data_IF_726555742375
#
_entry.id   IF_726555742375
#
_cell.length_a   1.000
_cell.length_b   1.000
_cell.length_c   1.000
_cell.angle_alpha   90.00
_cell.angle_beta   90.00
_cell.angle_gamma   90.00
#
_symmetry.space_group_name_H-M   'P 1'
#
loop_
_entity.id
_entity.type
_entity.pdbx_description
1 polymer ?
#
# COMPACT_ATOMS: atom_id res chain seq x y z
N UNK A 1 -37.99 -1.32 23.80
CA UNK A 1 -37.43 -1.76 22.37
C UNK A 1 -37.96 -0.87 21.05
N UNK A 2 -36.91 -0.25 20.46
CA UNK A 2 -37.55 0.52 19.53
C UNK A 2 -38.35 -0.56 18.31
N UNK A 3 -39.39 0.19 18.06
CA UNK A 3 -40.51 -0.70 17.05
C UNK A 3 -40.20 -0.81 16.04
N UNK A 4 -39.79 -1.42 14.52
CA UNK A 4 -40.58 -1.72 13.39
C UNK A 4 -41.46 -0.51 12.34
N UNK A 5 -41.49 0.31 11.59
CA UNK A 5 -42.60 0.63 11.41
C UNK A 5 -42.39 0.51 9.74
N UNK A 6 -43.37 0.65 9.08
CA UNK A 6 -43.46 0.90 7.77
C UNK A 6 -44.65 2.49 7.44
N UNK A 7 -43.43 2.92 7.22
CA UNK A 7 -44.09 4.15 6.78
C UNK A 7 -43.79 4.68 4.92
N UNK A 8 -45.39 5.70 4.71
CA UNK A 8 -45.32 6.02 3.63
C UNK A 8 -44.25 6.78 3.34
N UNK A 9 -43.48 6.94 1.80
CA UNK A 9 -42.34 7.74 1.60
C UNK A 9 -42.88 9.28 1.26
N UNK A 10 -43.77 9.59 1.26
CA UNK A 10 -44.20 10.86 1.28
C UNK A 10 -44.03 11.18 2.96
N UNK A 11 -44.18 10.69 3.88
CA UNK A 11 -43.84 10.72 4.84
C UNK A 11 -42.14 11.42 5.55
N UNK A 12 -41.24 11.17 4.94
CA UNK A 12 -40.15 10.95 5.08
C UNK A 12 -39.63 11.67 4.43
N UNK A 13 -38.69 12.78 5.44
CA UNK A 13 -37.65 14.04 4.89
C UNK A 13 -36.18 13.98 4.68
N UNK A 14 -36.08 14.45 3.59
CA UNK A 14 -34.26 14.62 3.76
C UNK A 14 -33.66 15.50 4.54
N UNK A 15 -32.23 15.31 5.26
CA UNK A 15 -31.83 16.44 6.50
C UNK A 15 -31.22 17.06 5.41
N UNK A 16 -31.48 18.05 5.18
CA UNK A 16 -30.74 19.33 3.86
C UNK A 16 -29.59 19.71 5.06
N UNK A 17 -29.22 19.29 5.39
CA UNK A 17 -27.42 19.69 5.80
C UNK A 17 -26.93 18.38 6.19
N UNK A 18 -27.10 17.45 5.43
CA UNK A 18 -26.54 16.43 5.05
C UNK A 18 -25.02 16.51 4.27
N UNK A 19 -23.86 16.48 4.96
CA UNK A 19 -22.71 16.67 4.53
C UNK A 19 -21.92 15.12 3.96
N UNK A 20 -22.49 14.06 3.62
CA UNK A 20 -22.71 13.06 2.82
C UNK A 20 -22.61 13.45 1.67
N UNK A 21 -21.96 13.24 0.41
CA UNK A 21 -22.53 13.00 -1.07
C UNK A 21 -22.12 11.88 -1.57
N UNK A 22 -23.43 11.00 -1.84
CA UNK A 22 -23.38 9.60 -2.12
C UNK A 22 -24.49 9.29 -3.29
N UNK A 23 -25.09 10.43 -4.11
CA UNK A 23 -26.13 10.30 -5.40
C UNK A 23 -25.00 9.41 -6.31
N UNK A 24 -24.10 9.14 -6.52
CA UNK A 24 -23.41 8.16 -7.45
C UNK A 24 -23.40 6.89 -7.19
N UNK A 25 -24.22 6.62 -5.69
CA UNK A 25 -24.24 5.13 -5.22
C UNK A 25 -25.62 4.67 -5.17
N UNK A 26 -26.51 5.51 -5.84
CA UNK A 26 -28.28 5.18 -6.00
C UNK A 26 -28.63 3.88 -6.30
N UNK A 27 -27.62 3.92 -7.77
CA UNK A 27 -27.93 2.90 -8.57
C UNK A 27 -27.59 1.22 -7.87
N UNK A 28 -25.98 1.46 -7.27
CA UNK A 28 -25.88 -0.13 -6.49
C UNK A 28 -26.86 -0.57 -5.38
N UNK A 29 -27.21 0.59 -4.66
CA UNK A 29 -28.57 0.64 -3.40
C UNK A 29 -30.14 0.39 -4.20
N UNK A 30 -30.21 0.72 -5.33
CA UNK A 30 -31.03 0.05 -6.30
C UNK A 30 -30.97 -1.35 -6.21
N UNK A 31 -30.28 -1.41 -7.31
CA UNK A 31 -29.94 -3.25 -7.56
C UNK A 31 -29.72 -3.91 -6.45
N UNK A 32 -28.88 -3.34 -5.15
CA UNK A 32 -29.29 -4.90 -3.85
C UNK A 32 -30.23 -4.70 -3.66
N UNK A 33 -31.48 -3.30 -3.37
CA UNK A 33 -32.52 -3.52 -3.02
C UNK A 33 -33.70 -4.94 -3.81
N UNK A 34 -33.72 -4.11 -4.85
CA UNK A 34 -34.34 -5.31 -5.93
C UNK A 34 -33.67 -6.62 -5.61
N UNK A 35 -32.72 -7.30 -5.33
CA UNK A 35 -31.95 -8.72 -5.22
C UNK A 35 -32.49 -8.78 -3.90
N UNK A 36 -32.24 -8.08 -2.72
CA UNK A 36 -32.05 -8.65 -1.16
C UNK A 36 -32.92 -8.16 -0.85
N UNK A 37 -34.38 -7.22 -1.50
CA UNK A 37 -34.99 -6.62 -0.27
C UNK A 37 -34.81 -5.28 0.17
N UNK A 38 -35.60 -4.66 0.80
CA UNK A 38 -35.33 -3.31 1.60
C UNK A 38 -34.69 -3.70 2.78
N UNK A 39 -33.91 -4.30 3.27
CA UNK A 39 -33.55 -5.59 4.87
C UNK A 39 -32.63 -4.09 5.84
N UNK A 40 -32.34 -3.28 5.57
CA UNK A 40 -31.76 -2.20 6.49
C UNK A 40 -32.63 -1.13 6.87
N UNK A 41 -33.62 -0.86 7.48
CA UNK A 41 -34.48 -0.32 8.02
C UNK A 41 -34.21 1.37 7.88
N UNK A 42 -34.65 2.67 7.45
CA UNK A 42 -34.09 3.58 7.53
C UNK A 42 -34.40 4.64 9.13
N UNK A 43 -33.15 5.12 9.77
CA UNK A 43 -33.70 5.62 11.08
C UNK A 43 -34.32 6.97 11.00
N UNK A 44 -35.56 7.60 11.50
CA UNK A 44 -35.78 8.53 11.28
C UNK A 44 -36.65 9.23 13.01
N UNK A 45 -36.83 10.41 12.77
CA UNK A 45 -37.77 10.89 13.89
C UNK A 45 -38.92 11.15 13.57
N UNK A 46 -39.71 10.98 14.66
CA UNK A 46 -41.66 10.97 14.46
C UNK A 46 -42.25 12.22 13.79
N UNK A 47 -41.31 13.08 13.55
CA UNK A 47 -41.43 14.34 12.22
C UNK A 47 -41.34 14.08 11.18
N UNK A 48 -40.70 13.01 11.02
CA UNK A 48 -40.17 12.26 9.75
C UNK A 48 -39.16 12.53 9.18
N UNK A 49 -38.16 13.68 9.65
CA UNK A 49 -36.82 13.84 9.54
C UNK A 49 -35.99 12.82 9.58
N UNK A 50 -35.09 11.89 8.64
CA UNK A 50 -34.02 11.28 8.16
C UNK A 50 -32.85 11.57 9.15
N UNK A 51 -32.77 10.77 10.31
CA UNK A 51 -31.11 10.65 10.69
C UNK A 51 -30.51 9.33 10.27
N UNK A 52 -30.32 8.31 9.70
CA UNK A 52 -29.60 7.41 8.82
C UNK A 52 -30.48 6.82 7.65
N UNK A 53 -29.20 6.75 6.64
CA UNK A 53 -30.24 5.93 5.25
C UNK A 53 -30.84 6.67 4.33
N UNK A 54 -30.18 7.78 4.11
CA UNK A 54 -30.18 9.19 3.10
C UNK A 54 -30.14 8.25 1.53
N UNK A 55 -29.42 7.63 1.43
CA UNK A 55 -28.97 6.78 0.40
C UNK A 55 -29.98 5.70 0.33
N UNK A 56 -30.56 5.24 0.84
CA UNK A 56 -31.61 4.03 0.97
C UNK A 56 -32.98 4.34 0.54
N UNK A 57 -32.84 6.09 1.22
CA UNK A 57 -34.44 6.51 1.22
C UNK A 57 -34.70 6.88 -0.70
N UNK A 58 -33.15 7.98 -1.46
CA UNK A 58 -32.86 8.12 -2.47
C UNK A 58 -33.79 6.87 -3.64
N UNK A 59 -33.34 5.43 -3.17
CA UNK A 59 -32.77 4.15 -3.90
C UNK A 59 -34.48 4.04 -3.77
N UNK A 60 -34.90 4.15 -3.16
CA UNK A 60 -36.55 3.61 -2.29
C UNK A 60 -37.54 4.72 -3.36
N UNK A 61 -37.08 5.66 -3.78
CA UNK A 61 -38.00 7.01 -4.43
C UNK A 61 -37.32 6.59 -5.45
N UNK A 62 -36.48 6.24 -6.12
CA UNK A 62 -36.03 5.65 -7.87
C UNK A 62 -36.62 4.27 -8.22
N UNK A 63 -36.78 3.64 -6.92
CA UNK A 63 -37.70 2.22 -7.03
C UNK A 63 -39.54 2.33 -7.62
N UNK A 64 -40.01 3.58 -6.95
CA UNK A 64 -41.08 3.77 -6.77
C UNK A 64 -42.15 2.83 -5.49
N UNK A 65 -41.27 2.71 -4.62
CA UNK A 65 -41.76 1.92 -3.50
C UNK A 65 -43.09 3.03 -2.35
N UNK A 66 -44.03 2.44 -2.11
CA UNK A 66 -44.88 2.88 -1.63
C UNK A 66 -44.34 3.14 -0.30
N UNK A 67 -44.08 2.17 0.35
CA UNK A 67 -43.52 2.59 1.89
C UNK A 67 -42.27 1.62 2.12
N UNK A 68 -41.65 1.84 2.85
CA UNK A 68 -40.27 1.55 3.46
C UNK A 68 -40.22 1.32 4.95
N UNK A 69 -39.14 0.24 5.98
CA UNK A 69 -38.93 0.16 6.92
C UNK A 69 -38.97 1.16 7.97
N UNK A 70 -39.27 1.64 8.82
CA UNK A 70 -38.42 2.72 9.67
C UNK A 70 -38.44 2.34 10.82
N UNK A 71 -37.59 2.48 11.31
CA UNK A 71 -36.90 2.70 13.04
C UNK A 71 -37.04 4.40 13.59
N UNK A 72 -37.49 4.24 15.03
CA UNK A 72 -37.56 5.73 15.59
C UNK A 72 -36.72 5.95 16.23
N UNK A 73 -35.91 6.95 16.55
CA UNK A 73 -34.55 7.86 16.87
C UNK A 73 -34.76 8.99 17.86
N UNK A 74 -36.21 8.91 18.04
CA UNK A 74 -37.13 10.12 19.03
C UNK A 74 -36.05 9.93 20.99
N UNK A 75 -35.42 8.80 21.11
CA UNK A 75 -34.94 8.61 22.41
C UNK A 75 -33.70 9.68 22.85
N UNK A 76 -33.08 9.70 20.95
CA UNK A 76 -32.32 10.92 21.22
C UNK A 76 -32.30 12.47 21.29
N UNK A 77 -31.34 13.33 22.00
CA UNK A 77 -31.46 15.00 22.02
C UNK A 77 -31.30 15.02 20.35
N UNK A 78 -31.16 16.16 19.62
CA UNK A 78 -31.01 16.86 18.75
C UNK A 78 -29.07 17.16 18.81
N UNK A 79 -28.81 17.35 19.82
CA UNK A 79 -27.26 17.05 19.94
C UNK A 79 -26.45 15.56 19.25
N UNK A 80 -27.26 14.85 20.24
CA UNK A 80 -26.58 13.50 20.05
C UNK A 80 -27.26 13.33 18.35
N UNK A 81 -27.94 13.52 17.92
CA UNK A 81 -28.86 12.66 16.59
C UNK A 81 -27.72 13.94 15.71
N UNK A 82 -27.23 14.61 15.66
CA UNK A 82 -26.28 15.37 14.91
C UNK A 82 -24.65 14.19 14.89
N UNK A 83 -23.86 14.23 16.00
CA UNK A 83 -23.14 13.66 16.67
C UNK A 83 -23.21 12.10 15.96
N UNK A 84 -24.47 11.55 15.55
CA UNK A 84 -24.53 10.35 15.35
C UNK A 84 -24.56 10.05 13.46
N UNK A 85 -24.75 10.78 13.41
CA UNK A 85 -25.01 10.79 11.53
C UNK A 85 -23.63 11.19 10.95
N UNK A 86 -22.90 12.19 12.24
CA UNK A 86 -21.17 11.77 11.50
C UNK A 86 -20.30 10.60 12.19
N UNK A 87 -21.29 9.99 13.15
CA UNK A 87 -20.04 8.84 13.95
C UNK A 87 -20.36 7.86 12.54
N UNK A 88 -21.65 7.13 12.85
CA UNK A 88 -22.47 6.42 11.70
C UNK A 88 -21.20 6.42 10.54
N UNK A 89 -21.32 7.48 10.05
CA UNK A 89 -20.33 6.87 8.50
C UNK A 89 -19.35 7.36 8.77
N UNK A 90 -18.53 7.67 9.85
CA UNK A 90 -17.15 7.91 10.02
C UNK A 90 -16.56 6.33 10.38
N UNK A 91 -17.40 5.88 10.82
CA UNK A 91 -17.25 4.66 11.97
C UNK A 91 -17.04 3.62 10.73
N UNK A 92 -17.80 3.71 9.30
CA UNK A 92 -18.08 2.86 8.38
C UNK A 92 -16.31 3.01 7.70
N UNK A 93 -15.87 4.25 8.16
CA UNK A 93 -14.80 4.20 7.04
C UNK A 93 -13.66 3.93 7.44
N UNK A 94 -14.00 3.78 8.71
CA UNK A 94 -12.64 2.66 9.62
C UNK A 94 -12.41 1.64 9.54
N UNK A 95 -13.72 0.85 9.27
CA UNK A 95 -13.26 -0.45 8.70
C UNK A 95 -12.79 -0.88 7.99
N UNK A 96 -11.73 -2.01 7.53
CA UNK A 96 -10.64 -1.94 6.42
C UNK A 96 -11.79 -3.45 5.95
N UNK A 97 -11.61 -4.19 4.87
CA UNK A 97 -11.60 -5.42 4.39
C UNK A 97 -10.14 -6.13 4.59
N UNK A 98 -10.60 -7.36 5.21
CA UNK A 98 -9.14 -8.60 5.00
C UNK A 98 -9.50 -8.89 3.87
N UNK A 99 -8.72 -8.58 2.74
CA UNK A 99 -8.51 -9.06 1.57
C UNK A 99 -8.75 -10.29 1.10
N UNK A 100 -8.02 -11.06 1.82
CA UNK A 100 -8.23 -13.15 1.71
C UNK A 100 -9.45 -13.12 1.73
N UNK A 101 -9.92 -13.12 3.51
CA UNK A 101 -11.19 -13.51 3.42
C UNK A 101 -12.03 -12.70 2.50
N UNK A 102 -12.18 -11.64 1.95
CA UNK A 102 -13.26 -10.81 0.88
C UNK A 102 -13.03 -11.84 -0.19
N UNK A 103 -11.47 -11.79 -0.28
CA UNK A 103 -11.51 -12.39 -2.10
C UNK A 103 -12.15 -14.35 -1.91
N UNK A 104 -12.28 -15.01 -1.21
CA UNK A 104 -12.63 -16.40 -0.94
C UNK A 104 -14.12 -16.30 -0.96
N UNK A 105 -14.75 -15.42 -0.05
CA UNK A 105 -16.75 -15.07 -0.33
C UNK A 105 -16.48 -14.55 -1.98
N UNK A 106 -15.70 -13.95 -2.27
CA UNK A 106 -16.19 -13.20 -3.06
C UNK A 106 -16.05 -14.93 -4.68
N UNK A 107 -15.33 -15.25 -5.00
CA UNK A 107 -14.75 -16.45 -5.40
C UNK A 107 -15.98 -18.01 -4.92
N UNK A 108 -16.80 -17.83 -3.68
CA UNK A 108 -17.58 -18.71 -3.83
C UNK A 108 -18.94 -17.84 -4.54
N UNK A 109 -19.36 -16.65 -4.21
CA UNK A 109 -20.51 -16.32 -4.92
C UNK A 109 -20.33 -16.26 -6.46
N UNK A 110 -18.97 -15.98 -7.10
CA UNK A 110 -18.90 -16.15 -8.30
C UNK A 110 -19.72 -17.90 -8.91
N UNK A 111 -18.73 -18.62 -8.13
CA UNK A 111 -19.19 -20.10 -7.85
C UNK A 111 -20.37 -20.22 -8.45
N UNK A 112 -21.26 -19.82 -7.40
CA UNK A 112 -22.35 -20.08 -7.13
C UNK A 112 -23.73 -18.99 -8.25
N UNK A 113 -22.45 -18.79 -9.17
CA UNK A 113 -23.37 -17.98 -10.17
C UNK A 113 -24.32 -16.41 -10.22
N UNK A 114 -23.50 -15.96 -8.40
CA UNK A 114 -23.87 -14.89 -8.25
C UNK A 114 -23.73 -13.61 -8.92
N UNK A 115 -24.24 -12.44 -9.07
CA UNK A 115 -23.72 -11.13 -9.56
C UNK A 115 -23.02 -10.26 -8.96
N UNK A 116 -21.56 -10.32 -8.87
CA UNK A 116 -20.89 -9.75 -8.04
C UNK A 116 -21.24 -8.26 -7.65
N UNK A 117 -21.20 -7.83 -8.75
CA UNK A 117 -21.61 -6.09 -8.87
C UNK A 117 -22.99 -5.53 -7.92
N UNK A 118 -23.66 -6.77 -7.22
CA UNK A 118 -24.39 -6.71 -6.31
C UNK A 118 -23.78 -6.41 -5.20
N UNK A 119 -22.24 -6.92 -4.62
CA UNK A 119 -21.90 -6.38 -3.41
C UNK A 119 -21.62 -5.17 -3.27
N UNK A 120 -21.40 -4.14 -4.05
CA UNK A 120 -21.17 -2.85 -3.95
C UNK A 120 -19.71 -2.36 -4.54
N UNK A 121 -18.83 -3.41 -5.07
CA UNK A 121 -17.69 -3.27 -5.51
C UNK A 121 -17.38 -3.19 -6.91
N UNK A 122 -16.48 -2.39 -7.14
CA UNK A 122 -16.35 -1.82 -8.85
C UNK A 122 -15.70 -3.38 -9.34
N UNK A 123 -16.07 -3.62 -10.73
CA UNK A 123 -15.70 -4.12 -11.46
C UNK A 123 -14.55 -5.09 -11.64
N UNK A 124 -13.54 -3.64 -11.66
CA UNK A 124 -12.09 -3.41 -11.71
C UNK A 124 -11.64 -4.17 -10.21
N UNK A 125 -12.44 -3.74 -9.31
CA UNK A 125 -11.57 -4.22 -7.52
C UNK A 125 -12.16 -6.20 -7.19
N UNK A 126 -13.39 -6.04 -8.32
CA UNK A 126 -14.00 -7.62 -8.16
C UNK A 126 -12.33 -8.21 -9.19
N UNK A 127 -12.20 -7.92 -10.06
CA UNK A 127 -11.08 -8.78 -10.55
C UNK A 127 -9.64 -8.67 -9.94
N UNK A 128 -9.58 -7.65 -9.69
CA UNK A 128 -8.22 -7.90 -8.90
C UNK A 128 -8.26 -7.94 -7.55
N UNK A 129 -9.70 -8.57 -6.85
CA UNK A 129 -9.51 -9.50 -5.92
C UNK A 129 -9.24 -10.98 -5.93
N UNK A 130 -10.27 -11.70 -7.26
CA UNK A 130 -10.70 -12.99 -7.75
C UNK A 130 -9.17 -13.11 -8.27
N UNK A 131 -8.39 -11.96 -9.08
CA UNK A 131 -7.04 -12.75 -9.65
C UNK A 131 -6.04 -12.78 -8.54
N UNK A 132 -6.11 -12.58 -7.16
CA UNK A 132 -5.66 -12.82 -6.30
C UNK A 132 -5.85 -13.89 -5.71
N UNK A 133 -7.20 -14.60 -5.60
CA UNK A 133 -8.09 -15.84 -5.11
C UNK A 133 -7.70 -16.88 -6.01
N UNK A 134 -7.79 -16.70 -7.76
CA UNK A 134 -7.55 -17.25 -8.54
C UNK A 134 -5.97 -17.81 -8.98
N UNK A 135 -5.49 -17.01 -8.27
CA UNK A 135 -3.68 -17.38 -8.19
C UNK A 135 -3.57 -18.32 -6.71
N UNK A 136 -4.99 -17.88 -5.70
CA UNK A 136 -4.83 -18.92 -4.45
C UNK A 136 -5.60 -19.93 -4.83
N UNK A 137 -6.72 -20.21 -5.78
CA UNK A 137 -7.33 -21.92 -5.82
C UNK A 137 -6.30 -22.64 -6.86
N UNK A 138 -5.37 -21.98 -7.42
CA UNK A 138 -4.04 -22.64 -7.58
C UNK A 138 -3.12 -22.89 -6.52
N UNK A 139 -2.95 -22.45 -5.51
CA UNK A 139 -2.86 -22.64 -3.98
C UNK A 139 -2.80 -24.49 -3.77
N UNK A 140 -4.16 -24.87 -4.17
CA UNK A 140 -3.64 -26.36 -4.25
C UNK A 140 -2.30 -26.71 -4.87
N UNK A 141 -1.83 -26.01 -6.21
CA UNK A 141 -0.54 -26.11 -7.03
C UNK A 141 0.60 -25.03 -6.36
N UNK A 142 0.09 -24.08 -5.71
CA UNK A 142 0.85 -23.36 -4.95
C UNK A 142 1.30 -23.63 -3.55
N UNK A 143 0.59 -24.44 -3.12
CA UNK A 143 1.80 -25.43 -1.79
C UNK A 143 2.62 -26.04 -1.94
N UNK A 144 2.73 -26.41 -3.61
CA UNK A 144 3.34 -26.97 -4.09
C UNK A 144 4.89 -26.16 -4.78
N UNK A 145 4.71 -24.70 -4.96
CA UNK A 145 5.60 -24.11 -5.62
C UNK A 145 6.13 -23.16 -4.69
N UNK A 146 5.86 -23.28 -3.20
CA UNK A 146 6.35 -22.97 -1.90
C UNK A 146 7.24 -23.72 -1.26
N UNK A 147 6.73 -24.98 -1.88
CA UNK A 147 7.58 -26.22 -0.96
C UNK A 147 9.32 -26.43 -1.95
N UNK A 148 10.20 -25.74 -0.99
CA UNK A 148 11.26 -26.17 -1.87
C UNK A 148 11.44 -27.57 -1.49
N UNK A 149 12.12 -27.86 -2.63
CA UNK A 149 12.28 -29.53 -3.03
C UNK A 149 13.20 -29.72 -2.33
N UNK A 150 13.19 -31.28 -1.68
CA UNK A 150 14.41 -31.55 -1.07
C UNK A 150 15.96 -31.33 -1.93
N UNK A 151 16.99 -30.90 -1.42
CA UNK A 151 18.29 -30.77 -2.10
C UNK A 151 18.21 -32.21 -3.33
N UNK A 152 18.44 -31.94 -4.27
CA UNK A 152 19.01 -33.03 -4.48
C UNK A 152 20.34 -33.73 -4.70
N UNK A 153 20.22 -34.87 -4.28
CA UNK A 153 21.78 -35.56 -3.39
C UNK A 153 23.29 -35.28 -4.70
N UNK A 154 23.21 -34.59 -5.48
CA UNK A 154 23.61 -34.03 -6.04
C UNK A 154 23.41 -32.90 -6.59
N UNK A 155 24.48 -32.07 -6.36
CA UNK A 155 23.94 -30.55 -7.28
C UNK A 155 23.95 -30.42 -8.57
N UNK A 156 23.08 -30.00 -8.93
CA UNK A 156 23.04 -30.02 -10.54
C UNK A 156 23.71 -28.52 -11.33
N UNK A 157 23.97 -27.56 -10.62
CA UNK A 157 24.71 -26.47 -10.71
C UNK A 157 26.03 -26.42 -9.88
N UNK A 158 27.05 -25.61 -10.61
CA UNK A 158 28.25 -25.74 -10.39
C UNK A 158 28.68 -25.00 -10.08
N UNK A 159 29.84 -24.00 -9.45
CA UNK A 159 30.38 -22.55 -9.16
C UNK A 159 31.03 -22.48 -10.68
N UNK A 160 30.33 -21.16 -11.47
CA UNK A 160 30.50 -20.62 -12.82
C UNK A 160 29.67 -20.88 -13.42
N UNK A 161 28.61 -21.79 -13.05
CA UNK A 161 27.15 -22.27 -14.24
C UNK A 161 26.71 -21.31 -14.46
N UNK A 162 26.12 -20.41 -15.50
CA UNK A 162 25.45 -19.48 -15.91
C UNK A 162 24.23 -19.97 -16.51
N UNK A 163 22.76 -20.31 -15.80
CA UNK A 163 21.48 -20.18 -16.53
C UNK A 163 21.09 -19.02 -16.87
N UNK A 164 20.73 -19.26 -18.12
CA UNK A 164 19.85 -18.27 -18.88
C UNK A 164 18.26 -18.62 -18.80
N UNK A 165 17.82 -17.21 -18.38
CA UNK A 165 15.94 -17.57 -18.36
C UNK A 165 15.41 -16.24 -18.90
N UNK A 166 15.19 -17.57 -19.94
CA UNK A 166 14.71 -15.71 -21.40
C UNK A 166 15.68 -14.91 -21.45
N UNK A 167 15.88 -13.33 -21.05
CA UNK A 167 16.45 -12.51 -21.31
C UNK A 167 17.49 -12.76 -19.96
N UNK A 168 17.33 -12.63 -18.74
CA UNK A 168 17.39 -12.82 -17.60
C UNK A 168 18.80 -13.68 -17.46
N UNK A 169 19.68 -13.57 -16.91
CA UNK A 169 20.86 -14.36 -16.21
C UNK A 169 20.93 -14.61 -14.98
N UNK A 170 21.27 -15.92 -14.32
CA UNK A 170 21.63 -16.05 -13.08
C UNK A 170 22.81 -16.77 -13.15
N UNK A 171 23.62 -16.38 -12.40
CA UNK A 171 25.22 -17.11 -12.17
C UNK A 171 25.53 -17.87 -10.71
N UNK A 172 25.66 -18.74 -10.65
CA UNK A 172 26.40 -19.45 -9.61
C UNK A 172 27.69 -18.88 -9.24
N UNK A 173 27.80 -18.40 -8.21
CA UNK A 173 29.53 -17.85 -7.99
C UNK A 173 29.45 -16.82 -6.48
N UNK A 174 30.52 -16.72 -6.03
CA UNK A 174 30.71 -15.03 -5.37
C UNK A 174 30.43 -13.79 -5.47
N UNK A 175 29.57 -13.55 -5.53
CA UNK A 175 29.07 -12.16 -5.84
C UNK A 175 29.96 -10.99 -5.94
N UNK A 176 31.29 -11.51 -4.57
CA UNK A 176 32.43 -10.54 -4.17
C UNK A 176 33.58 -10.45 -5.22
N UNK A 177 33.47 -11.95 -6.31
CA UNK A 177 34.26 -11.78 -7.37
C UNK A 177 34.28 -11.40 -8.35
N UNK A 178 34.92 -10.36 -8.74
CA UNK A 178 34.92 -9.90 -9.81
C UNK A 178 35.15 -10.35 -11.22
N UNK A 179 35.34 -11.41 -11.27
CA UNK A 179 35.40 -12.08 -12.51
C UNK A 179 34.12 -12.74 -12.94
N UNK A 180 33.31 -13.50 -11.73
CA UNK A 180 31.88 -13.43 -11.63
C UNK A 180 31.01 -12.35 -11.94
N UNK A 181 31.17 -11.63 -11.83
CA UNK A 181 30.03 -10.22 -12.28
C UNK A 181 30.85 -10.15 -12.93
N UNK A 182 31.72 -9.87 -13.94
CA UNK A 182 32.52 -10.19 -15.20
C UNK A 182 31.71 -10.70 -16.12
N UNK A 183 31.58 -12.22 -15.79
CA UNK A 183 31.06 -12.98 -16.76
C UNK A 183 29.43 -13.18 -16.81
N UNK A 184 28.81 -12.59 -15.67
CA UNK A 184 27.49 -12.85 -15.33
C UNK A 184 27.12 -10.98 -16.47
N UNK A 185 27.47 -10.20 -16.55
CA UNK A 185 27.21 -9.01 -16.95
C UNK A 185 27.68 -8.99 -18.12
N UNK A 186 28.65 -9.79 -18.97
CA UNK A 186 28.99 -9.88 -20.21
C UNK A 186 29.20 -8.56 -21.02
N UNK A 187 30.26 -8.02 -20.23
CA UNK A 187 30.48 -6.30 -20.81
C UNK A 187 29.75 -5.44 -20.69
N UNK A 188 28.04 -5.95 -20.37
CA UNK A 188 27.21 -4.51 -20.19
C UNK A 188 27.18 -4.08 -18.33
N UNK A 189 26.35 -3.15 -18.55
CA UNK A 189 26.75 -1.86 -17.73
C UNK A 189 25.31 -1.79 -17.09
N UNK A 190 25.22 -2.11 -15.17
CA UNK A 190 23.64 -1.90 -14.86
C UNK A 190 22.96 -0.49 -14.87
N UNK A 191 22.29 -0.08 -14.64
CA UNK A 191 21.31 1.12 -14.39
C UNK A 191 20.83 0.84 -13.35
N UNK A 192 20.68 -0.01 -12.64
CA UNK A 192 19.93 -0.06 -11.24
C UNK A 192 21.15 -1.68 -10.71
N UNK A 193 20.98 -1.25 -9.45
CA UNK A 193 21.55 -2.47 -8.36
C UNK A 193 20.75 -2.51 -7.51
N UNK A 194 19.88 -3.50 -6.83
CA UNK A 194 19.34 -3.30 -5.71
C UNK A 194 19.62 -5.23 -4.85
N UNK A 195 19.74 -4.79 -3.90
CA UNK A 195 20.49 -6.18 -3.33
C UNK A 195 19.64 -6.00 -1.51
N UNK A 196 19.21 -6.98 -0.60
CA UNK A 196 18.93 -7.27 0.53
C UNK A 196 20.51 -7.96 1.10
N UNK A 197 21.60 -7.71 1.15
CA UNK A 197 22.92 -8.68 1.75
C UNK A 197 22.34 -8.89 3.16
N UNK A 198 23.38 -10.29 3.74
CA UNK A 198 23.03 -10.38 4.92
C UNK A 198 23.11 -9.66 6.23
N UNK A 199 22.10 -9.12 6.56
CA UNK A 199 22.27 -8.19 8.15
C UNK A 199 23.51 -8.38 9.39
N UNK A 200 24.45 -8.20 9.03
CA UNK A 200 25.61 -8.45 9.73
C UNK A 200 25.60 -10.25 10.41
N UNK A 201 25.38 -10.36 11.75
CA UNK A 201 25.53 -11.48 12.54
C UNK A 201 23.82 -11.79 12.80
N UNK A 202 22.58 -11.17 11.88
CA UNK A 202 21.52 -11.79 12.62
C UNK A 202 20.74 -12.78 12.10
N UNK A 203 21.41 -13.92 10.96
CA UNK A 203 21.12 -15.19 10.87
C UNK A 203 22.52 -16.00 10.60
N UNK A 204 22.71 -17.50 10.85
CA UNK A 204 23.81 -18.12 10.75
C UNK A 204 23.39 -18.85 9.49
N UNK A 205 24.18 -18.48 8.53
CA UNK A 205 24.70 -18.63 7.19
C UNK A 205 25.34 -20.16 7.53
N UNK A 206 24.47 -20.99 6.77
CA UNK A 206 25.29 -22.19 6.56
C UNK A 206 26.41 -22.82 5.87
N UNK A 207 27.10 -20.80 5.49
CA UNK A 207 28.61 -20.98 5.47
C UNK A 207 29.78 -20.69 6.64
N UNK A 208 28.99 -19.91 7.68
CA UNK A 208 29.73 -20.26 8.81
C UNK A 208 30.02 -18.52 9.35
N UNK A 209 28.86 -17.76 8.62
CA UNK A 209 29.10 -16.33 9.59
C UNK A 209 29.66 -15.42 8.83
N UNK A 210 29.59 -14.52 8.52
CA UNK A 210 30.39 -13.50 8.23
C UNK A 210 31.36 -13.00 9.38
N UNK A 211 32.51 -13.22 8.99
CA UNK A 211 33.77 -12.69 9.90
C UNK A 211 33.99 -11.47 10.22
N UNK A 212 33.63 -10.36 8.82
CA UNK A 212 33.50 -9.02 8.73
C UNK A 212 32.62 -8.68 7.48
N UNK A 213 31.45 -7.57 7.60
CA UNK A 213 30.19 -7.53 7.20
C UNK A 213 30.82 -6.66 6.21
N UNK A 214 32.20 -5.45 6.73
CA UNK A 214 32.04 -4.30 5.82
C UNK A 214 33.27 -4.82 4.33
N UNK A 215 33.37 -6.05 4.77
CA UNK A 215 34.32 -6.64 4.12
C UNK A 215 33.75 -7.13 2.96
N UNK A 216 33.03 -7.77 3.03
CA UNK A 216 31.53 -8.17 2.30
C UNK A 216 31.14 -7.30 1.34
N UNK A 217 30.61 -5.88 2.03
CA UNK A 217 30.03 -5.36 1.28
C UNK A 217 31.19 -4.45 0.31
N UNK A 218 32.23 -4.27 0.62
CA UNK A 218 33.02 -3.66 0.03
C UNK A 218 33.65 -4.78 -1.52
N UNK A 219 33.40 -5.94 -1.09
CA UNK A 219 33.99 -6.73 -2.39
C UNK A 219 32.54 -6.81 -3.29
N UNK A 220 31.75 -6.96 -2.57
CA UNK A 220 30.22 -7.12 -3.82
C UNK A 220 30.05 -5.50 -4.01
N UNK A 221 30.27 -4.88 -3.55
CA UNK A 221 29.75 -3.25 -4.45
C UNK A 221 31.13 -2.62 -4.99
N UNK A 222 32.60 -3.17 -5.25
CA UNK A 222 33.68 -2.78 -5.94
C UNK A 222 33.43 -3.22 -7.10
N UNK A 223 33.10 -4.29 -7.37
CA UNK A 223 32.85 -4.93 -8.74
C UNK A 223 32.06 -4.44 -9.61
N UNK A 224 31.16 -3.53 -8.95
CA UNK A 224 30.04 -3.55 -9.53
C UNK A 224 29.94 -2.33 -11.16
N UNK A 225 29.38 -3.35 -12.43
CA UNK A 225 29.71 -2.26 -13.78
C UNK A 225 28.35 -1.29 -13.58
N UNK A 226 28.33 -0.64 -13.07
CA UNK A 226 27.12 0.40 -12.85
C UNK A 226 27.73 1.26 -13.79
N UNK A 227 26.33 2.22 -14.80
CA UNK A 227 26.52 3.19 -15.28
C UNK A 227 26.61 3.84 -15.28
N UNK A 228 26.76 5.81 -15.29
CA UNK A 228 27.34 7.02 -15.03
C UNK A 228 26.36 7.48 -14.20
N UNK A 229 25.30 7.08 -14.69
CA UNK A 229 23.84 7.52 -13.83
C UNK A 229 23.29 6.25 -12.95
N UNK A 230 23.65 4.98 -12.98
CA UNK A 230 23.45 4.23 -12.57
C UNK A 230 23.06 4.42 -10.50
N UNK A 231 22.20 4.07 -10.22
CA UNK A 231 21.71 4.14 -8.89
C UNK A 231 21.49 2.43 -8.13
N UNK A 232 22.27 2.52 -7.08
CA UNK A 232 22.28 1.79 -5.84
C UNK A 232 21.63 1.39 -4.80
N UNK A 233 21.12 0.79 -4.61
CA UNK A 233 19.79 0.61 -4.04
C UNK A 233 20.00 -0.71 -2.81
N UNK A 234 20.30 -0.39 -1.59
CA UNK A 234 20.51 -1.36 -0.95
C UNK A 234 19.48 -1.48 0.47
N UNK A 235 19.12 -2.69 0.76
CA UNK A 235 18.30 -2.81 1.69
C UNK A 235 18.76 -3.08 2.97
N UNK A 236 18.43 -2.78 4.40
CA UNK A 236 19.35 -3.06 5.82
C UNK A 236 18.36 -3.30 7.11
N UNK A 237 17.84 -4.01 7.36
CA UNK A 237 17.47 -4.04 9.27
C UNK A 237 18.66 -3.75 10.19
N UNK A 238 17.46 -2.87 11.33
CA UNK A 238 18.20 -2.77 12.28
C UNK A 238 18.93 -4.02 13.54
N UNK A 239 20.48 -4.00 13.60
CA UNK A 239 20.72 -5.02 15.01
C UNK A 239 20.87 -4.87 15.89
N UNK A 240 20.54 -5.16 17.13
CA UNK A 240 20.78 -5.06 18.82
C UNK A 240 21.22 -5.67 18.91
N UNK A 241 22.72 -5.20 19.79
CA UNK A 241 23.48 -5.78 20.72
C UNK A 241 23.45 -5.17 22.30
N UNK A 242 23.46 -6.01 22.91
CA UNK A 242 23.39 -5.53 24.46
C UNK A 242 21.65 -4.57 25.02
N UNK A 243 20.90 -4.80 24.20
CA UNK A 243 20.19 -3.75 24.19
C UNK A 243 20.18 -2.39 23.26
N UNK A 244 21.46 -2.12 22.75
CA UNK A 244 21.61 -0.88 22.07
C UNK A 244 21.90 -1.22 20.38
N UNK A 245 20.88 -0.41 19.51
CA UNK A 245 21.30 -0.54 18.21
C UNK A 245 22.34 0.03 17.70
N UNK A 246 22.99 -1.46 16.75
CA UNK A 246 24.01 -1.00 16.27
C UNK A 246 24.59 -0.64 14.78
N UNK A 247 25.07 0.61 14.54
CA UNK A 247 25.02 0.88 12.80
C UNK A 247 26.53 0.35 12.27
N UNK A 248 26.28 -1.05 12.49
CA UNK A 248 26.86 -2.01 10.95
C UNK A 248 27.52 -1.76 10.15
N UNK A 249 27.19 -0.50 9.17
CA UNK A 249 27.04 0.02 8.00
C UNK A 249 27.69 0.77 7.94
N UNK A 250 28.36 1.89 9.48
CA UNK A 250 28.95 2.81 9.20
C UNK A 250 30.62 2.90 8.35
N UNK A 251 31.34 1.75 8.95
CA UNK A 251 32.20 1.65 7.83
C UNK A 251 32.25 1.51 6.36
N UNK A 252 31.09 0.79 6.06
CA UNK A 252 30.93 0.57 4.36
C UNK A 252 29.78 2.11 3.63
N UNK A 253 29.41 2.70 4.88
CA UNK A 253 28.76 3.61 4.05
C UNK A 253 30.00 4.86 4.09
N UNK A 254 31.41 4.94 4.57
CA UNK A 254 32.35 5.56 4.20
C UNK A 254 33.59 4.98 3.43
N UNK A 255 33.33 3.92 3.07
CA UNK A 255 34.35 3.20 2.22
C UNK A 255 33.28 3.62 1.37
N UNK A 256 31.91 3.32 0.67
CA UNK A 256 31.13 3.80 -0.22
C UNK A 256 31.62 5.34 -0.67
N UNK A 257 31.46 5.79 -0.23
CA UNK A 257 31.74 8.08 -0.31
C UNK A 257 33.10 8.07 -0.65
N UNK A 258 34.39 7.08 -0.34
CA UNK A 258 35.51 7.16 -0.61
C UNK A 258 35.40 6.94 -2.00
N UNK A 259 35.15 5.67 -2.48
CA UNK A 259 34.73 5.25 -3.63
C UNK A 259 34.19 6.17 -4.83
N UNK A 260 33.50 7.64 -4.70
CA UNK A 260 32.70 8.35 -5.08
C UNK A 260 31.24 8.26 -5.32
N UNK A 261 30.85 7.45 -4.40
CA UNK A 261 29.60 7.21 -4.15
C UNK A 261 28.74 8.58 -3.05
N UNK A 262 27.69 8.93 -3.56
CA UNK A 262 27.01 9.49 -2.72
C UNK A 262 26.29 8.83 -1.97
N UNK A 263 25.45 9.29 -0.29
CA UNK A 263 24.13 8.27 -0.03
C UNK A 263 23.51 9.83 -0.81
N UNK A 264 22.95 9.15 -1.58
CA UNK A 264 21.85 10.24 -2.50
C UNK A 264 20.24 10.17 -1.48
N UNK A 265 20.06 9.53 -0.67
CA UNK A 265 18.79 8.92 -0.24
C UNK A 265 18.39 8.11 0.86
N UNK A 266 17.88 8.03 1.81
CA UNK A 266 17.37 7.29 2.57
C UNK A 266 15.80 6.71 2.88
N UNK A 267 15.63 5.64 2.62
CA UNK A 267 13.94 5.39 2.11
C UNK A 267 13.61 4.65 3.26
N UNK A 268 12.61 4.36 3.78
CA UNK A 268 11.64 3.39 4.19
C UNK A 268 10.75 2.65 4.02
N UNK A 269 11.15 0.93 4.07
CA UNK A 269 10.51 0.12 3.99
C UNK A 269 9.43 -0.17 5.16
N UNK A 270 8.77 -0.03 5.04
CA UNK A 270 7.50 0.18 5.83
C UNK A 270 6.63 -1.11 5.75
N UNK A 271 6.76 -2.37 6.84
CA UNK A 271 6.67 -3.82 6.24
C UNK A 271 5.09 -3.82 7.04
N UNK A 272 4.53 -2.68 7.44
CA UNK A 272 2.72 -2.81 8.00
C UNK A 272 3.91 -3.41 10.01
N UNK A 273 2.19 -3.41 10.58
CA UNK A 273 2.35 -3.83 11.95
C UNK A 273 3.18 -5.15 12.42
N UNK A 274 4.53 -4.69 13.24
CA UNK A 274 5.65 -5.54 13.88
C UNK A 274 4.88 -6.37 14.54
N UNK A 275 5.60 -7.79 14.63
CA UNK A 275 4.93 -9.31 14.92
C UNK A 275 4.69 -8.51 15.78
N UNK A 276 3.79 -9.40 17.33
CA UNK A 276 3.47 -9.53 18.68
C UNK A 276 4.69 -10.13 19.43
N UNK A 277 5.42 -9.46 20.39
CA UNK A 277 6.35 -9.89 21.22
C UNK A 277 6.91 -8.83 22.46
N UNK A 278 8.05 -9.33 23.18
CA UNK A 278 8.69 -8.68 24.48
C UNK A 278 9.66 -8.33 23.51
N UNK A 279 9.95 -6.74 23.47
CA UNK A 279 11.03 -6.38 22.92
C UNK A 279 12.06 -5.91 23.75
N UNK A 280 11.40 -6.19 25.09
CA UNK A 280 13.18 -5.64 25.46
C UNK A 280 12.63 -4.03 25.71
N UNK A 281 11.35 -3.47 25.91
CA UNK A 281 10.83 -1.60 26.62
C UNK A 281 11.16 -1.26 24.88
N UNK A 282 11.77 -1.66 23.93
CA UNK A 282 11.45 -1.42 22.33
C UNK A 282 9.89 -1.48 21.96
N UNK A 283 9.79 -1.06 20.92
CA UNK A 283 8.72 -0.67 20.13
C UNK A 283 9.44 -1.94 19.36
N UNK A 284 7.46 -2.67 18.78
CA UNK A 284 7.99 -3.82 17.64
C UNK A 284 8.40 -3.33 16.24
N UNK A 285 9.39 -3.85 15.37
CA UNK A 285 10.21 -3.34 14.42
C UNK A 285 9.47 -3.22 13.00
N UNK A 286 8.80 -2.60 12.61
CA UNK A 286 7.60 -2.39 11.27
C UNK A 286 8.31 -2.00 10.28
N UNK A 287 9.90 -1.72 10.04
CA UNK A 287 10.38 -1.12 8.77
C UNK A 287 11.59 -1.42 8.52
N UNK A 288 12.48 -1.40 7.40
CA UNK A 288 13.63 -1.34 7.25
C UNK A 288 14.29 -0.46 6.58
N UNK A 289 15.41 0.13 6.36
CA UNK A 289 15.89 0.93 5.68
C UNK A 289 16.55 0.59 4.26
N UNK A 290 16.03 1.29 3.26
CA UNK A 290 16.69 1.14 1.52
C UNK A 290 17.84 2.61 1.79
N UNK A 291 18.82 2.78 1.59
CA UNK A 291 20.08 3.06 1.31
C UNK A 291 20.37 3.67 -0.30
N UNK A 292 20.27 4.63 -0.29
CA UNK A 292 20.56 4.56 -1.94
C UNK A 292 21.33 5.60 -2.61
N UNK A 293 22.55 4.86 -3.43
CA UNK A 293 23.14 5.56 -3.94
C UNK A 293 23.62 5.95 -4.89
N UNK A 294 24.38 7.08 -5.45
CA UNK A 294 24.43 7.54 -7.24
C UNK A 294 25.87 8.07 -7.04
N UNK A 295 26.49 8.48 -8.30
CA UNK A 295 27.63 9.78 -8.84
C UNK A 295 26.35 10.37 -9.18
N UNK A 296 25.41 10.02 -10.29
CA UNK A 296 24.81 11.53 -11.12
C UNK A 296 23.38 11.11 -10.70
N UNK A 297 22.50 11.81 -10.28
CA UNK A 297 20.96 12.08 -10.00
C UNK A 297 20.21 11.61 -11.53
N UNK A 298 19.68 10.88 -10.93
CA UNK A 298 18.64 10.53 -11.98
C UNK A 298 17.28 10.99 -11.73
N UNK A 299 16.16 11.68 -12.79
CA UNK A 299 15.32 11.98 -12.12
C UNK A 299 13.90 10.18 -12.08
N UNK A 300 13.59 10.70 -10.86
CA UNK A 300 12.39 9.62 -11.01
C UNK A 300 11.20 9.34 -11.47
N UNK A 301 10.70 8.48 -11.99
CA UNK A 301 9.38 8.46 -13.05
C UNK A 301 8.07 8.56 -11.91
N UNK A 302 7.38 9.90 -12.59
CA UNK A 302 6.05 10.25 -12.30
C UNK A 302 5.01 8.80 -12.22
N UNK A 303 4.86 7.98 -11.40
CA UNK A 303 3.62 7.14 -11.79
C UNK A 303 2.87 7.10 -10.30
N UNK A 304 2.68 7.69 -9.30
CA UNK A 304 1.67 7.65 -8.80
C UNK A 304 0.56 9.06 -8.73
N UNK A 305 -0.63 8.72 -9.08
CA UNK A 305 -1.68 9.42 -9.94
C UNK A 305 -1.90 10.78 -8.28
N UNK A 306 -2.30 12.21 -9.19
CA UNK A 306 -2.45 13.21 -7.80
C UNK A 306 -3.66 13.19 -7.66
N UNK A 307 -4.19 13.39 -6.19
CA UNK A 307 -5.41 13.32 -5.82
C UNK A 307 -6.27 14.36 -6.44
N UNK A 308 -5.51 15.40 -6.84
CA UNK A 308 -6.20 16.76 -7.33
C UNK A 308 -5.44 17.30 -8.47
N UNK A 309 -4.86 16.05 -9.93
CA UNK A 309 -4.97 16.35 -11.00
C UNK A 309 -5.72 17.15 -11.69
N UNK A 310 -5.17 18.31 -12.13
CA UNK A 310 -5.82 19.61 -13.31
C UNK A 310 -6.49 20.43 -12.57
N UNK A 311 -6.37 20.50 -11.31
CA UNK A 311 -6.94 21.59 -10.33
C UNK A 311 -5.85 22.65 -10.14
N UNK A 312 -6.16 23.80 -9.98
CA UNK A 312 -5.29 24.78 -9.91
C UNK A 312 -4.26 24.56 -8.62
N UNK A 313 -3.21 24.66 -8.21
CA UNK A 313 -2.50 24.39 -6.76
C UNK A 313 -2.03 26.02 -6.57
N UNK A 314 -1.73 25.90 -5.39
CA UNK A 314 -0.98 26.68 -4.34
C UNK A 314 -2.10 28.08 -3.96
N UNK A 315 -3.12 27.97 -4.71
CA UNK A 315 -3.92 29.70 -4.86
C UNK A 315 -4.79 29.38 -3.09
N UNK A 316 -5.26 30.44 -2.74
CA UNK A 316 -6.10 30.97 -1.99
C UNK A 316 -7.66 30.99 -2.56
N UNK A 317 -8.41 31.01 -1.38
CA UNK A 317 -9.63 30.85 -1.99
C UNK A 317 -9.66 32.77 -2.67
N UNK A 318 -9.38 33.79 -2.49
CA UNK A 318 -8.91 35.17 -2.84
C UNK A 318 -7.52 35.57 -3.97
N UNK A 319 -7.33 34.26 -4.80
CA UNK A 319 -6.52 34.22 -5.70
C UNK A 319 -4.65 34.78 -4.98
N UNK A 320 -4.58 34.87 -4.13
CA UNK A 320 -3.47 34.79 -3.59
C UNK A 320 -2.79 33.41 -3.47
N UNK A 321 -1.40 33.29 -3.84
CA UNK A 321 -0.48 32.14 -3.59
C UNK A 321 -0.61 32.03 -1.88
N UNK A 322 0.09 30.77 -1.90
CA UNK A 322 -0.20 29.76 -0.15
C UNK A 322 1.59 30.18 -0.45
N UNK A 323 1.70 30.71 0.86
CA UNK A 323 3.32 30.73 1.49
C UNK A 323 3.96 29.10 1.75
N UNK A 324 5.38 29.53 1.01
CA UNK A 324 6.58 28.53 1.07
C UNK A 324 7.43 29.34 1.50
N UNK A 325 8.14 28.44 2.26
CA UNK A 325 9.34 28.63 3.49
C UNK A 325 10.51 28.58 2.05
N UNK A 326 11.85 29.14 1.92
CA UNK A 326 12.68 29.02 0.49
C UNK A 326 13.93 28.18 1.26
N UNK A 327 15.11 27.87 0.86
CA UNK A 327 16.03 27.46 1.43
C UNK A 327 17.03 28.88 2.12
N UNK A 328 16.98 29.66 2.55
CA UNK A 328 17.45 30.97 2.52
C UNK A 328 16.92 31.37 3.77
N UNK A 329 15.35 30.77 3.94
CA UNK A 329 14.63 30.85 5.67
C UNK A 329 13.53 31.87 5.02
N UNK A 330 13.75 32.70 4.04
CA UNK A 330 12.52 33.64 3.88
C UNK A 330 10.67 33.10 3.40
N UNK A 331 10.25 33.69 3.75
CA UNK A 331 9.10 33.60 3.48
C UNK A 331 8.29 33.96 2.11
N UNK A 332 8.01 33.31 1.41
CA UNK A 332 7.05 33.57 -0.28
C UNK A 332 6.25 32.82 -0.81
N UNK A 333 5.78 33.44 -1.88
CA UNK A 333 4.43 32.58 -2.62
C UNK A 333 5.06 31.19 -3.36
N UNK A 334 4.45 30.56 -3.78
CA UNK A 334 4.88 29.12 -4.67
C UNK A 334 5.32 30.09 -6.44
N UNK A 335 6.34 29.29 -6.54
CA UNK A 335 6.48 29.97 -8.66
C UNK A 335 5.34 29.49 -9.05
N UNK A 336 4.56 28.88 -8.81
CA UNK A 336 3.90 27.60 -9.96
C UNK A 336 2.05 27.97 -9.70
N UNK A 337 2.13 28.71 -8.64
CA UNK A 337 0.45 29.21 -7.84
C UNK A 337 -0.05 29.16 -9.05
N UNK A 338 -1.25 28.59 -9.34
CA UNK A 338 -2.29 28.83 -10.27
C UNK A 338 -2.19 28.30 -11.91
N UNK A 339 -1.20 27.24 -11.74
CA UNK A 339 -0.67 26.18 -12.55
C UNK A 339 -1.52 24.62 -12.22
N UNK A 340 -2.35 24.36 -13.02
CA UNK A 340 -2.71 22.97 -13.09
C UNK A 340 -1.92 22.07 -12.26
N UNK A 341 -2.24 21.30 -11.21
CA UNK A 341 -1.89 19.98 -10.86
C UNK A 341 -1.84 19.33 -11.73
N UNK A 342 -0.10 17.94 -11.68
CA UNK A 342 -0.15 17.21 -12.54
C UNK A 342 -0.50 16.08 -12.85
N UNK A 343 -0.72 15.26 -13.49
CA UNK A 343 -1.56 13.94 -13.52
C UNK A 343 -0.57 12.72 -12.76
N UNK A 344 0.52 12.85 -12.60
CA UNK A 344 1.13 12.04 -11.92
C UNK A 344 2.73 12.71 -11.20
N UNK A 345 2.71 12.31 -9.84
CA UNK A 345 3.72 12.88 -8.77
C UNK A 345 4.59 11.18 -8.76
N UNK A 346 6.36 11.88 -8.29
CA UNK A 346 6.54 10.34 -8.19
C UNK A 346 7.20 10.18 -6.48
N UNK A 347 7.09 8.59 -6.47
CA UNK A 347 6.52 8.15 -5.26
C UNK A 347 7.02 8.98 -4.31
N UNK A 348 6.40 8.43 -2.90
CA UNK A 348 7.01 8.87 -1.67
C UNK A 348 8.08 7.57 -1.30
N UNK A 349 9.12 8.64 0.00
CA UNK A 349 9.85 8.36 0.72
C UNK A 349 9.29 6.74 1.30
N UNK A 350 8.58 6.80 1.66
CA UNK A 350 8.30 5.38 2.63
C UNK A 350 7.42 4.42 1.44
N UNK A 351 8.11 3.61 1.76
CA UNK A 351 7.67 2.25 0.75
C UNK A 351 6.69 1.43 1.41
N UNK A 352 5.66 1.02 1.21
CA UNK A 352 4.69 0.39 2.31
C UNK A 352 4.51 -1.07 1.28
N UNK A 353 5.19 -2.07 2.09
CA UNK A 353 4.57 -3.53 0.96
C UNK A 353 4.66 -4.18 2.60
N UNK A 354 3.69 -4.84 2.87
CA UNK A 354 3.16 -5.28 3.83
C UNK A 354 3.85 -6.65 4.10
N UNK A 355 4.82 -7.35 4.57
CA UNK A 355 4.86 -8.75 5.33
C UNK A 355 3.67 -9.78 4.76
N UNK A 356 3.95 -10.68 4.09
CA UNK A 356 2.96 -11.66 4.04
C UNK A 356 2.98 -12.72 5.03
#
# INVERSE_FOLDING_TARGET
MQQLEHWPLSRLIEYARNPRKNDHAVDAVVAAIREFGFRVPILAKGDGTIIDGHLRFKAAVKLGLDAVPVLRGDDMTETQIKAFRLSVNRLAELAGWDNELLSLELAELEAAGFDLELTGFETGEIEALLAKAGDENDASAADTVDDVPDTPAQSVSRTGDIWLLGRHRLICGDAADASVIAALMDGEQASLCFTSPPYGNQRDYASGGIADWDDLMQGVCAPLPMTRDGQVLVNLGLIHRDNEVVPYWDGWLSWMRSQGWRRFAWYVWDQGPGMPGDWNGRLAPAFEFIFHFNRETRRPNKIVPCKHAGEDSHLRADGSSTAMRRKDGEVGGWSHAGQPTQDNRIPDSVIRIMRH
#
